data_IF_840680514703
#
_entry.id   IF_840680514703
#
_cell.length_a   1.000
_cell.length_b   1.000
_cell.length_c   1.000
_cell.angle_alpha   90.00
_cell.angle_beta   90.00
_cell.angle_gamma   90.00
#
_symmetry.space_group_name_H-M   'P 1'
#
loop_
_entity.id
_entity.type
_entity.pdbx_description
1 polymer ?
#
# COMPACT_ATOMS: atom_id res chain seq x y z
N UNK A 1 -22.23 5.00 24.43
CA UNK A 1 -21.75 4.63 22.54
C UNK A 1 -21.16 4.04 22.13
N UNK A 2 -21.84 2.61 21.35
CA UNK A 2 -21.46 1.32 20.47
C UNK A 2 -20.20 1.85 19.67
N UNK A 3 -19.10 1.00 20.26
CA UNK A 3 -18.25 1.63 19.16
C UNK A 3 -18.51 0.60 18.29
N UNK A 4 -18.76 0.92 17.43
CA UNK A 4 -19.13 -0.31 16.15
C UNK A 4 -17.47 -1.01 15.46
N UNK A 5 -16.83 -1.29 16.20
CA UNK A 5 -15.59 -2.26 16.21
C UNK A 5 -15.81 -3.27 15.74
N UNK A 6 -14.70 -3.97 14.35
CA UNK A 6 -14.64 -5.54 14.13
C UNK A 6 -13.81 -6.04 14.97
N UNK A 7 -13.76 -7.22 14.96
CA UNK A 7 -12.50 -8.38 14.98
C UNK A 7 -11.62 -8.17 13.48
N UNK A 8 -10.57 -8.34 13.34
CA UNK A 8 -9.40 -7.91 12.68
C UNK A 8 -9.62 -9.52 11.91
N UNK A 9 -9.53 -9.03 10.44
CA UNK A 9 -9.43 -9.89 9.58
C UNK A 9 -8.25 -9.55 8.14
N UNK A 10 -7.16 -10.94 8.61
CA UNK A 10 -6.09 -10.96 7.75
C UNK A 10 -5.83 -10.99 6.49
N UNK A 11 -7.10 -11.24 6.52
CA UNK A 11 -7.00 -11.12 4.39
C UNK A 11 -6.75 -9.51 3.52
N UNK A 12 -5.98 -9.75 2.73
CA UNK A 12 -5.38 -9.49 1.78
C UNK A 12 -5.74 -8.70 0.51
N UNK A 13 -7.31 -8.96 0.28
CA UNK A 13 -8.35 -8.82 -0.94
C UNK A 13 -9.33 -8.21 -0.78
N UNK A 14 -9.90 -7.43 -1.65
CA UNK A 14 -11.23 -6.74 -1.49
C UNK A 14 -12.55 -7.57 -1.95
N UNK A 15 -13.69 -7.60 -0.91
CA UNK A 15 -14.78 -8.03 -1.63
C UNK A 15 -15.42 -6.86 -2.03
N UNK A 16 -15.57 -5.88 -2.16
CA UNK A 16 -15.93 -5.08 -2.75
C UNK A 16 -15.02 -4.12 -3.58
N UNK A 17 -15.59 -3.79 -5.19
CA UNK A 17 -14.97 -3.29 -5.77
C UNK A 17 -14.81 -1.56 -6.41
N UNK A 18 -15.27 -0.78 -5.14
CA UNK A 18 -15.42 0.33 -4.63
C UNK A 18 -14.15 0.44 -3.38
N UNK A 19 -14.69 0.68 -2.16
CA UNK A 19 -14.06 0.90 -1.01
C UNK A 19 -14.93 -0.15 -0.04
N UNK A 20 -14.27 -0.20 1.44
CA UNK A 20 -14.48 -1.33 2.10
C UNK A 20 -13.89 -0.07 3.10
N UNK A 21 -14.26 -0.06 4.63
CA UNK A 21 -14.02 0.60 5.32
C UNK A 21 -14.23 -0.39 7.00
N UNK A 22 -13.47 -0.12 7.77
CA UNK A 22 -13.26 -1.31 9.08
C UNK A 22 -12.80 0.03 10.06
N UNK A 23 -13.28 -0.24 11.29
CA UNK A 23 -13.11 0.08 12.58
C UNK A 23 -12.72 -0.80 13.43
N UNK A 24 -11.01 -1.19 13.76
CA UNK A 24 -10.35 -2.25 14.69
C UNK A 24 -10.30 -1.53 15.79
N UNK A 25 -10.23 -2.33 16.96
CA UNK A 25 -9.81 -2.34 18.67
C UNK A 25 -9.76 -3.57 19.21
N UNK A 26 -7.99 -4.18 19.23
CA UNK A 26 -7.80 -5.34 19.18
C UNK A 26 -7.16 -4.91 20.90
N UNK A 27 -7.48 -6.32 22.20
CA UNK A 27 -6.58 -5.51 22.84
C UNK A 27 -5.37 -6.99 23.34
N UNK A 28 -5.26 -7.50 22.07
CA UNK A 28 -4.01 -8.39 21.52
C UNK A 28 -4.10 -8.30 20.26
N UNK A 29 -3.44 -7.79 20.02
CA UNK A 29 -3.25 -7.79 18.54
C UNK A 29 -2.64 -9.21 17.98
N UNK A 30 -2.95 -9.53 16.70
CA UNK A 30 -2.06 -10.39 16.14
C UNK A 30 -1.14 -9.76 14.88
N UNK A 31 -0.16 -10.48 14.87
CA UNK A 31 1.52 -10.31 14.48
C UNK A 31 0.96 -10.05 12.63
N UNK A 32 1.14 -9.32 11.89
CA UNK A 32 0.63 -9.27 10.36
C UNK A 32 2.20 -9.35 10.02
N UNK A 33 2.35 -10.13 9.44
CA UNK A 33 3.15 -11.09 8.44
C UNK A 33 3.38 -9.51 7.44
N UNK A 34 4.96 -9.34 7.00
CA UNK A 34 5.02 -8.35 5.69
C UNK A 34 4.41 -8.95 4.41
N UNK A 35 3.56 -7.66 3.92
CA UNK A 35 2.40 -7.81 2.69
C UNK A 35 2.62 -6.84 1.80
N UNK A 36 1.40 -7.00 0.92
CA UNK A 36 0.90 -5.98 0.06
C UNK A 36 -0.30 -6.22 -0.44
N UNK A 37 -0.94 -5.70 -1.59
CA UNK A 37 -2.20 -5.46 -1.64
C UNK A 37 -2.30 -4.76 -3.16
N UNK A 38 -3.39 -4.71 -4.10
CA UNK A 38 -3.76 -4.18 -5.19
C UNK A 38 -4.62 -2.74 -4.92
N UNK A 39 -4.92 -2.17 -4.18
CA UNK A 39 -5.60 -1.20 -3.97
C UNK A 39 -4.77 -0.11 -2.86
N UNK A 40 -5.64 1.12 -3.12
CA UNK A 40 -5.11 1.82 -1.85
C UNK A 40 -5.71 1.77 -0.35
N UNK A 41 -4.91 2.04 0.59
CA UNK A 41 -5.10 2.18 1.88
C UNK A 41 -4.78 3.12 2.64
N UNK A 42 -5.65 3.83 3.21
CA UNK A 42 -5.64 4.95 4.41
C UNK A 42 -5.61 4.32 5.96
N UNK A 43 -4.83 4.14 6.69
CA UNK A 43 -4.59 3.83 7.52
C UNK A 43 -4.60 4.95 9.07
N UNK A 44 -5.82 5.43 9.32
CA UNK A 44 -5.69 6.22 10.36
C UNK A 44 -5.82 5.78 11.81
N UNK A 45 -4.47 6.27 12.29
CA UNK A 45 -4.25 5.45 13.72
C UNK A 45 -4.96 5.92 15.19
N UNK A 46 -5.49 5.86 15.86
CA UNK A 46 -5.90 5.86 16.92
C UNK A 46 -5.26 5.70 18.88
N UNK A 47 -5.00 4.49 18.94
CA UNK A 47 -4.47 4.34 19.79
C UNK A 47 -3.45 2.83 19.83
N UNK A 48 -2.51 2.81 20.65
CA UNK A 48 -1.60 1.62 20.80
C UNK A 48 -0.16 2.21 20.47
N UNK A 49 0.63 1.30 20.63
CA UNK A 49 2.02 1.31 20.17
C UNK A 49 2.91 0.37 18.97
N UNK A 50 2.54 0.94 18.34
CA UNK A 50 2.88 0.69 16.57
C UNK A 50 3.95 1.45 15.95
N UNK A 51 5.31 0.72 15.42
CA UNK A 51 6.12 0.69 14.57
C UNK A 51 5.55 0.83 13.24
N UNK A 52 5.38 1.16 12.33
CA UNK A 52 4.66 1.03 11.10
C UNK A 52 5.82 0.75 9.81
N UNK A 53 6.18 -0.32 9.15
CA UNK A 53 7.04 0.00 7.75
C UNK A 53 6.41 -0.13 6.52
N UNK A 54 6.92 1.14 5.92
CA UNK A 54 6.11 0.84 4.46
C UNK A 54 7.34 1.22 3.44
N UNK A 55 8.27 0.01 2.68
CA UNK A 55 9.11 0.66 1.85
C UNK A 55 10.14 0.82 2.36
N UNK A 56 10.60 0.01 3.61
CA UNK A 56 11.91 -0.04 4.08
C UNK A 56 12.22 1.47 5.22
N UNK A 57 10.87 2.37 5.32
CA UNK A 57 10.98 3.06 5.89
C UNK A 57 9.94 2.81 6.99
N UNK A 58 10.53 3.38 8.22
CA UNK A 58 10.16 3.01 9.76
C UNK A 58 9.20 4.27 10.11
N UNK A 59 8.19 4.39 10.95
CA UNK A 59 7.29 5.18 10.89
C UNK A 59 6.54 4.84 12.72
N UNK A 60 7.11 5.60 13.27
CA UNK A 60 6.46 5.73 15.15
C UNK A 60 5.18 6.07 14.86
N UNK A 61 4.26 5.72 15.07
CA UNK A 61 2.55 6.26 15.25
C UNK A 61 2.03 7.12 16.22
N UNK A 62 1.57 8.14 16.00
CA UNK A 62 1.28 9.13 16.98
C UNK A 62 -0.52 8.82 16.98
N UNK A 63 -1.24 8.82 17.89
CA UNK A 63 -2.75 9.32 17.28
C UNK A 63 -3.01 9.87 16.83
N UNK A 64 -3.94 10.15 15.59
CA UNK A 64 -3.96 10.85 14.54
C UNK A 64 -3.31 10.94 13.52
N UNK A 65 -2.28 10.02 13.27
CA UNK A 65 -1.79 10.07 12.29
C UNK A 65 -2.35 9.30 11.32
N UNK A 66 -1.99 9.48 9.55
CA UNK A 66 -2.51 8.65 8.99
C UNK A 66 -1.18 8.37 7.71
N UNK A 67 -1.67 6.90 7.77
CA UNK A 67 -0.30 6.22 6.92
C UNK A 67 -1.43 6.29 5.47
N UNK A 68 -0.88 6.40 4.32
CA UNK A 68 -1.84 6.00 3.12
C UNK A 68 -0.28 4.78 2.59
N UNK A 69 -0.69 4.24 1.86
CA UNK A 69 -0.38 3.18 1.61
C UNK A 69 -1.00 2.62 -0.09
N UNK A 70 -0.16 3.02 -1.22
CA UNK A 70 -0.31 2.94 -2.49
C UNK A 70 -0.54 1.32 -2.87
N UNK A 71 -0.73 1.04 -3.72
CA UNK A 71 -0.92 -0.14 -4.25
C UNK A 71 0.71 -0.70 -4.67
N UNK A 72 0.59 -2.56 -4.18
CA UNK A 72 1.88 -2.26 -4.41
C UNK A 72 3.25 -2.35 -3.46
N UNK A 73 2.95 -1.14 -2.36
CA UNK A 73 3.64 -0.99 -1.43
C UNK A 73 4.00 -2.18 -0.28
N UNK A 74 4.97 -2.62 -0.46
CA UNK A 74 5.78 -3.72 1.12
C UNK A 74 4.80 -3.13 1.95
N UNK A 75 4.27 -3.13 3.12
CA UNK A 75 4.37 -2.85 4.42
C UNK A 75 4.23 -4.11 5.37
N UNK A 76 4.27 -3.67 7.08
CA UNK A 76 4.09 -4.09 7.90
C UNK A 76 3.92 -3.32 9.25
N UNK A 77 3.23 -3.37 9.94
CA UNK A 77 3.07 -3.23 11.25
C UNK A 77 3.80 -4.24 12.65
N UNK A 78 4.81 -3.18 13.13
CA UNK A 78 5.21 -4.23 14.48
C UNK A 78 4.03 -3.19 15.29
N UNK A 79 3.56 -4.34 15.88
CA UNK A 79 2.96 -4.32 17.12
C UNK A 79 3.15 -4.31 18.67
N UNK A 80 3.30 -3.74 19.41
CA UNK A 80 3.67 -4.23 21.18
C UNK A 80 2.51 -5.01 21.90
N UNK A 81 2.83 -6.06 22.33
CA UNK A 81 1.79 -6.87 22.58
C UNK A 81 1.46 -6.27 23.95
N UNK A 82 0.24 -6.53 24.44
CA UNK A 82 -0.19 -6.16 25.76
C UNK A 82 -0.99 -4.86 25.59
N UNK A 83 -1.29 -4.17 24.79
CA UNK A 83 -1.38 -2.97 24.34
C UNK A 83 -2.43 -2.67 23.77
N UNK A 84 -3.79 -1.76 24.06
CA UNK A 84 -4.43 -1.69 23.49
C UNK A 84 -4.44 -1.27 21.98
N UNK A 85 -4.99 -1.26 21.17
CA UNK A 85 -4.54 -1.35 19.53
C UNK A 85 -5.80 -0.62 18.65
N UNK A 86 -6.11 0.63 18.43
CA UNK A 86 -7.14 0.72 17.72
C UNK A 86 -6.44 1.75 16.56
N UNK A 87 -7.62 1.87 15.57
CA UNK A 87 -7.08 1.97 14.10
C UNK A 87 -8.45 1.64 13.47
N UNK A 88 -8.63 2.93 12.29
CA UNK A 88 -9.73 3.14 11.16
C UNK A 88 -8.84 2.90 9.95
N UNK A 89 -9.15 1.60 9.06
CA UNK A 89 -8.38 1.16 8.03
C UNK A 89 -9.38 1.44 6.71
N UNK A 90 -9.30 2.18 5.73
CA UNK A 90 -9.82 2.24 4.39
C UNK A 90 -9.76 2.12 3.19
N UNK A 91 -10.28 1.39 2.72
CA UNK A 91 -9.31 0.55 1.49
C UNK A 91 -10.21 0.95 0.01
N UNK A 92 -9.64 1.34 -0.44
CA UNK A 92 -10.07 2.02 -2.12
C UNK A 92 -9.62 1.13 -3.23
N UNK A 93 -10.75 0.70 -4.16
CA UNK A 93 -10.34 0.25 -5.06
C UNK A 93 -9.41 1.21 -6.68
N UNK A 94 -8.56 0.69 -7.14
CA UNK A 94 -7.99 2.11 -8.30
C UNK A 94 -8.88 2.35 -9.15
N UNK A 95 -9.73 1.68 -9.59
CA UNK A 95 -10.25 1.70 -10.84
C UNK A 95 -11.81 2.59 -10.51
N UNK A 96 -12.04 2.50 -8.89
CA UNK A 96 -13.23 3.55 -8.25
C UNK A 96 -12.71 4.26 -7.90
N UNK A 97 -11.34 4.53 -7.19
CA UNK A 97 -10.49 6.02 -7.04
C UNK A 97 -10.54 6.92 -8.11
N UNK A 98 -10.34 6.56 -9.65
CA UNK A 98 -10.22 7.14 -10.74
C UNK A 98 -11.14 7.47 -11.07
N UNK A 99 -12.41 7.12 -10.69
CA UNK A 99 -13.52 7.18 -11.16
C UNK A 99 -14.28 7.98 -10.58
N UNK A 100 -13.84 8.38 -9.35
CA UNK A 100 -14.32 9.72 -8.32
C UNK A 100 -13.48 10.97 -8.27
N UNK A 101 -12.54 10.65 -9.16
CA UNK A 101 -10.82 12.11 -9.39
C UNK A 101 -11.77 13.09 -10.88
N UNK A 102 -11.17 13.93 -10.35
CA UNK A 102 -11.80 14.98 -11.90
C UNK A 102 -10.61 15.81 -12.27
N UNK A 103 -10.49 16.50 -13.62
CA UNK A 103 -9.22 17.09 -14.17
C UNK A 103 -8.93 17.81 -13.59
N UNK A 104 -9.34 18.79 -12.46
CA UNK A 104 -8.82 19.53 -11.54
C UNK A 104 -8.06 19.08 -10.01
N UNK A 105 -8.24 17.52 -10.10
CA UNK A 105 -7.97 17.17 -8.38
C UNK A 105 -8.01 15.33 -8.98
N UNK A 106 -6.84 14.74 -8.76
CA UNK A 106 -6.53 13.74 -8.83
C UNK A 106 -6.56 13.21 -7.67
N UNK A 107 -7.55 12.60 -7.15
CA UNK A 107 -7.95 11.74 -5.49
C UNK A 107 -6.54 10.95 -5.28
N UNK A 108 -6.02 10.24 -6.40
CA UNK A 108 -4.67 9.39 -5.44
C UNK A 108 -3.71 10.15 -5.59
N UNK A 109 -3.07 11.41 -5.73
CA UNK A 109 -2.30 11.86 -5.91
C UNK A 109 -1.43 11.96 -4.42
N UNK A 110 -2.49 12.23 -3.56
CA UNK A 110 -1.70 11.82 -1.97
C UNK A 110 -1.02 10.48 -1.57
N UNK A 111 -1.06 9.92 -2.39
CA UNK A 111 -0.48 8.45 -1.97
C UNK A 111 1.02 8.34 -2.38
N UNK A 112 1.44 9.39 -3.43
CA UNK A 112 2.26 9.67 -4.01
C UNK A 112 2.28 9.67 -5.61
N UNK A 113 3.33 10.25 -6.12
CA UNK A 113 3.66 10.02 -7.66
C UNK A 113 5.10 10.61 -7.98
N UNK A 114 5.11 9.79 -9.41
CA UNK A 114 6.47 10.19 -9.99
C UNK A 114 7.21 11.13 -9.54
N UNK A 115 6.66 12.62 -9.45
CA UNK A 115 7.10 14.21 -9.18
C UNK A 115 7.75 13.51 -7.58
N UNK A 116 6.87 13.57 -6.83
CA UNK A 116 6.82 13.89 -5.13
C UNK A 116 7.73 12.58 -4.54
N UNK A 117 7.32 11.63 -5.23
CA UNK A 117 7.96 9.78 -4.41
C UNK A 117 6.77 9.85 -3.29
N UNK A 118 7.01 8.85 -2.84
CA UNK A 118 5.66 8.33 -1.18
C UNK A 118 5.69 8.74 -0.82
N UNK A 119 4.52 9.68 -0.20
CA UNK A 119 3.94 10.21 0.94
C UNK A 119 3.08 8.74 1.42
N UNK A 120 4.11 8.10 3.00
CA UNK A 120 3.31 7.08 3.29
C UNK A 120 2.59 8.23 4.99
N UNK A 121 3.58 9.07 5.34
CA UNK A 121 2.67 9.43 6.87
C UNK A 121 2.64 10.96 6.77
N UNK A 122 1.35 11.36 7.06
CA UNK A 122 0.62 12.54 7.33
C UNK A 122 0.57 12.71 9.16
N UNK A 123 0.73 13.73 9.39
CA UNK A 123 0.54 14.19 10.48
C UNK A 123 -0.73 15.17 10.64
N UNK A 124 -1.33 15.38 10.58
CA UNK A 124 -2.04 16.43 10.60
C UNK A 124 -2.72 17.31 11.99
N UNK A 125 -2.47 18.65 12.01
CA UNK A 125 -2.71 19.34 13.00
C UNK A 125 -3.98 18.70 14.10
N UNK A 126 -4.23 18.87 15.00
CA UNK A 126 -5.19 18.48 16.16
C UNK A 126 -6.50 18.66 15.44
N UNK A 127 -6.98 19.95 15.13
CA UNK A 127 -8.29 20.26 14.47
C UNK A 127 -8.46 19.33 13.46
N UNK A 128 -7.40 19.35 12.84
CA UNK A 128 -7.69 18.23 11.09
C UNK A 128 -8.01 16.57 11.40
N UNK A 129 -7.08 16.70 13.14
CA UNK A 129 -7.39 15.15 13.22
C UNK A 129 -8.61 14.43 13.63
N UNK A 130 -9.17 15.34 14.57
CA UNK A 130 -10.56 15.20 14.98
C UNK A 130 -11.73 15.49 13.73
N UNK A 131 -11.42 16.42 13.01
CA UNK A 131 -11.97 16.37 11.30
C UNK A 131 -12.39 15.13 10.46
N UNK A 132 -10.88 14.91 10.13
CA UNK A 132 -10.54 13.66 10.10
C UNK A 132 -11.62 12.08 10.57
N UNK A 133 -11.09 11.88 11.72
CA UNK A 133 -11.24 11.07 12.04
C UNK A 133 -12.89 10.75 12.49
N UNK A 134 -13.51 11.89 12.96
CA UNK A 134 -15.11 12.42 12.85
C UNK A 134 -15.56 11.53 11.19
N UNK A 135 -15.19 12.16 10.05
CA UNK A 135 -15.69 11.63 8.73
C UNK A 135 -15.37 10.38 8.89
N UNK A 136 -14.24 9.63 8.94
CA UNK A 136 -13.88 8.25 8.61
C UNK A 136 -15.27 7.73 9.68
N UNK A 137 -15.20 8.20 11.08
CA UNK A 137 -15.81 7.63 11.77
C UNK A 137 -17.82 7.29 11.26
N UNK A 138 -18.53 8.71 10.80
CA UNK A 138 -19.32 8.33 10.13
C UNK A 138 -19.27 7.64 8.96
N UNK A 139 -18.75 7.84 8.18
CA UNK A 139 -18.09 6.63 6.69
C UNK A 139 -18.33 5.34 7.14
N UNK A 140 -17.66 4.49 8.04
CA UNK A 140 -17.81 3.35 8.90
C UNK A 140 -19.22 3.30 8.88
N UNK A 141 -19.92 3.88 9.90
CA UNK A 141 -21.38 4.01 10.29
C UNK A 141 -22.62 3.99 9.23
N UNK A 142 -22.32 5.20 8.14
CA UNK A 142 -23.18 4.74 6.63
C UNK A 142 -22.57 3.40 5.68
N UNK A 143 -21.37 3.06 5.71
CA UNK A 143 -21.14 1.99 4.76
C UNK A 143 -21.42 0.56 4.91
N UNK A 144 -21.59 0.59 6.83
CA UNK A 144 -22.13 -0.64 8.20
C UNK A 144 -23.90 -0.34 7.64
N UNK A 145 -24.43 0.93 7.52
CA UNK A 145 -25.85 0.87 7.96
C UNK A 145 -26.26 0.83 6.62
N UNK A 146 -27.51 -0.08 6.85
CA UNK A 146 -28.72 -0.07 6.08
C UNK A 146 -29.70 0.85 5.65
N UNK A 147 -29.11 2.74 5.98
CA UNK A 147 -29.91 3.62 6.12
C UNK A 147 -30.84 3.37 4.22
N UNK A 148 -31.53 4.27 4.00
CA UNK A 148 -31.70 4.76 2.53
C UNK A 148 -30.68 5.83 2.01
N UNK A 149 -30.12 5.59 1.24
CA UNK A 149 -29.15 6.71 0.77
C UNK A 149 -27.74 6.80 1.01
N UNK A 150 -27.64 5.38 2.07
CA UNK A 150 -26.10 4.94 2.58
C UNK A 150 -25.20 5.57 1.84
N UNK A 151 -25.66 4.71 0.70
CA UNK A 151 -24.21 4.27 -0.52
C UNK A 151 -23.98 6.05 -0.97
N UNK A 152 -25.11 6.40 -1.09
CA UNK A 152 -24.54 7.98 -1.57
C UNK A 152 -24.15 9.27 -0.36
N UNK A 153 -24.60 9.01 0.68
CA UNK A 153 -23.89 9.63 1.62
C UNK A 153 -22.48 9.29 2.02
N UNK A 154 -22.09 8.18 1.96
CA UNK A 154 -20.73 7.34 2.33
C UNK A 154 -20.03 7.78 1.29
N UNK A 155 -20.42 7.75 -0.15
CA UNK A 155 -19.34 8.28 -1.24
C UNK A 155 -19.13 9.60 -1.26
N UNK A 156 -19.98 10.53 -0.72
CA UNK A 156 -19.91 11.66 -0.28
C UNK A 156 -18.69 12.19 0.49
N UNK A 157 -18.89 11.80 1.83
CA UNK A 157 -18.14 11.52 2.64
C UNK A 157 -16.51 10.69 2.15
N UNK A 158 -16.46 9.96 1.43
CA UNK A 158 -15.04 8.99 0.49
C UNK A 158 -14.04 10.39 -0.21
N UNK A 159 -15.26 11.28 -1.00
CA UNK A 159 -14.70 12.12 -1.75
C UNK A 159 -14.49 13.44 -0.61
N UNK A 160 -15.13 13.91 0.52
CA UNK A 160 -15.09 15.30 1.23
C UNK A 160 -13.20 14.84 1.87
N UNK A 161 -13.21 13.28 2.15
CA UNK A 161 -11.89 12.75 3.32
C UNK A 161 -10.85 12.64 2.44
N UNK A 162 -10.86 12.35 0.95
CA UNK A 162 -9.79 12.32 -0.13
C UNK A 162 -9.28 13.67 -0.25
N UNK A 163 -10.18 14.54 -0.63
CA UNK A 163 -9.90 16.33 -0.45
C UNK A 163 -9.09 16.45 0.33
N UNK A 164 -9.25 16.01 1.83
CA UNK A 164 -8.74 16.91 2.67
C UNK A 164 -7.42 16.12 3.27
N UNK A 165 -7.55 14.87 2.49
CA UNK A 165 -6.17 14.45 2.88
C UNK A 165 -4.99 14.70 2.03
N UNK A 166 -5.39 14.96 0.20
CA UNK A 166 -4.91 15.70 -0.37
C UNK A 166 -4.48 16.78 -0.61
N UNK A 167 -5.15 18.06 0.06
CA UNK A 167 -4.76 18.94 0.72
C UNK A 167 -3.87 19.05 1.33
N UNK A 168 -3.61 18.09 2.56
CA UNK A 168 -2.67 17.98 3.81
C UNK A 168 -1.48 17.32 3.06
N UNK A 169 -1.51 16.88 2.40
CA UNK A 169 -0.14 16.14 1.49
C UNK A 169 0.23 16.71 0.47
N UNK A 170 -0.15 17.78 0.17
CA UNK A 170 0.05 19.24 -0.88
C UNK A 170 1.07 20.00 -0.14
N UNK A 171 0.76 20.15 1.50
CA UNK A 171 1.28 21.36 2.32
C UNK A 171 2.13 20.11 2.72
N UNK A 172 2.15 19.08 3.58
CA UNK A 172 3.59 18.40 3.39
C UNK A 172 4.60 18.37 3.30
N UNK A 173 4.47 17.93 1.33
CA UNK A 173 5.49 17.75 0.38
C UNK A 173 6.16 19.09 -0.20
N UNK A 174 5.83 20.14 0.12
CA UNK A 174 6.21 21.71 0.03
C UNK A 174 7.06 21.63 1.25
N UNK A 175 6.75 21.26 2.53
CA UNK A 175 8.03 21.50 3.59
C UNK A 175 9.57 20.09 3.60
N UNK A 176 8.67 18.99 2.47
CA UNK A 176 9.81 17.69 2.98
C UNK A 176 10.83 18.01 1.64
N UNK A 177 10.61 18.78 0.67
CA UNK A 177 11.41 19.07 -0.55
C UNK A 177 12.37 19.75 -0.18
N UNK A 178 12.48 20.60 1.64
CA UNK A 178 13.56 21.22 1.90
C UNK A 178 14.73 20.40 2.62
N UNK A 179 14.44 19.30 2.67
CA UNK A 179 15.30 18.19 4.23
C UNK A 179 16.19 17.56 3.40
N UNK A 180 16.27 16.38 2.74
CA UNK A 180 16.80 15.48 2.99
C UNK A 180 17.31 14.72 1.66
N UNK A 181 18.51 14.32 1.76
CA UNK A 181 19.25 13.97 0.66
C UNK A 181 18.84 12.57 0.67
N UNK A 182 18.16 11.44 -0.11
CA UNK A 182 17.61 10.27 -0.47
C UNK A 182 18.48 9.15 0.55
N UNK A 183 18.38 8.27 1.17
CA UNK A 183 19.49 7.36 1.97
C UNK A 183 19.90 6.26 1.12
N UNK A 184 20.83 5.28 0.94
CA UNK A 184 21.22 4.28 0.18
C UNK A 184 19.88 3.15 -0.24
N UNK A 185 18.87 3.24 0.87
CA UNK A 185 17.52 2.02 0.34
C UNK A 185 16.93 2.39 -0.43
N UNK A 186 16.29 3.76 0.22
CA UNK A 186 15.57 5.00 -0.91
C UNK A 186 15.66 4.48 -2.29
N UNK A 187 17.26 4.92 -2.02
CA UNK A 187 17.65 4.99 -3.74
C UNK A 187 18.12 3.91 -4.38
N UNK A 188 18.34 3.11 -3.68
CA UNK A 188 17.97 1.36 -4.50
C UNK A 188 16.87 1.06 -4.80
N UNK A 189 15.60 1.35 -3.66
CA UNK A 189 14.22 1.09 -3.96
C UNK A 189 13.54 1.53 -5.39
N UNK A 190 14.23 3.21 -5.59
CA UNK A 190 13.77 3.89 -6.71
C UNK A 190 14.54 3.21 -7.82
N UNK A 191 15.90 2.80 -8.09
CA UNK A 191 16.71 2.15 -8.83
C UNK A 191 15.84 0.71 -9.56
N UNK A 192 15.57 -0.04 -8.44
CA UNK A 192 14.48 -1.20 -8.65
C UNK A 192 13.26 -0.93 -9.05
N UNK A 193 12.47 0.56 -8.62
CA UNK A 193 11.16 0.70 -9.38
C UNK A 193 11.16 0.88 -10.87
N UNK A 194 12.47 1.52 -11.73
CA UNK A 194 13.07 1.99 -12.74
C UNK A 194 13.26 0.60 -13.44
N UNK A 195 14.31 0.14 -12.65
CA UNK A 195 14.99 -1.24 -13.61
C UNK A 195 14.71 -2.51 -13.36
N UNK A 196 13.23 -2.79 -12.89
CA UNK A 196 13.14 -4.49 -12.24
C UNK A 196 12.90 -4.90 -13.81
N UNK A 197 12.64 -4.58 -14.58
CA UNK A 197 12.42 -5.65 -15.91
C UNK A 197 13.95 -6.43 -16.22
N UNK A 198 14.75 -5.25 -16.05
CA UNK A 198 16.42 -5.43 -16.53
C UNK A 198 17.00 -6.71 -15.91
N UNK A 199 18.35 -6.94 -16.03
CA UNK A 199 18.65 -7.57 -15.31
C UNK A 199 19.86 -7.20 -14.05
N UNK A 200 19.00 -6.94 -13.03
CA UNK A 200 19.49 -6.67 -11.69
C UNK A 200 20.14 -7.61 -10.93
N UNK A 201 21.34 -7.83 -10.21
CA UNK A 201 22.07 -8.22 -9.40
C UNK A 201 22.41 -7.70 -7.90
N UNK A 202 22.57 -8.52 -7.28
CA UNK A 202 23.24 -7.58 -6.00
C UNK A 202 24.35 -7.06 -6.49
N UNK A 203 25.55 -7.91 -7.43
CA UNK A 203 26.58 -7.29 -7.60
C UNK A 203 26.56 -5.95 -8.30
N UNK A 204 25.75 -5.90 -9.54
CA UNK A 204 24.85 -4.57 -10.06
C UNK A 204 24.65 -3.49 -9.07
N UNK A 205 23.63 -3.57 -8.28
CA UNK A 205 23.75 -2.83 -7.36
C UNK A 205 24.50 -2.31 -6.64
N UNK A 206 25.18 -2.99 -5.80
CA UNK A 206 26.50 -2.80 -5.52
C UNK A 206 27.30 -1.97 -5.73
N UNK A 207 27.63 -2.04 -7.35
CA UNK A 207 28.96 -1.33 -7.76
C UNK A 207 28.06 0.04 -8.10
N UNK A 208 26.96 -0.20 -8.20
CA UNK A 208 25.92 1.10 -9.03
C UNK A 208 26.17 2.42 -8.13
N UNK A 209 25.76 1.97 -6.83
CA UNK A 209 25.62 2.55 -5.46
C UNK A 209 27.18 2.78 -4.50
N UNK A 210 27.93 2.53 -5.36
CA UNK A 210 29.25 2.28 -4.84
C UNK A 210 29.71 2.17 -2.94
N UNK A 211 28.97 0.63 -2.75
CA UNK A 211 29.10 0.24 -1.90
C UNK A 211 29.74 -1.05 -1.89
N UNK A 212 29.89 -2.51 -0.44
CA UNK A 212 30.40 -3.26 -0.48
C UNK A 212 28.82 -4.21 -0.37
N UNK A 213 28.51 -5.29 -1.38
CA UNK A 213 27.87 -6.50 -1.51
C UNK A 213 27.07 -6.81 -0.19
N UNK A 214 27.87 -7.05 0.96
CA UNK A 214 27.48 -7.20 2.49
C UNK A 214 26.91 -6.35 3.09
N UNK A 215 26.92 -4.78 2.99
CA UNK A 215 26.50 -3.50 3.40
C UNK A 215 25.25 -3.19 2.68
N UNK A 216 25.16 -3.68 1.38
CA UNK A 216 23.89 -3.20 0.52
C UNK A 216 22.60 -4.73 0.89
N UNK A 217 22.76 -6.04 1.35
CA UNK A 217 21.81 -6.84 1.21
C UNK A 217 21.77 -6.91 2.51
N UNK A 218 22.63 -6.07 3.95
CA UNK A 218 22.25 -6.15 5.16
C UNK A 218 21.64 -5.11 5.65
N UNK A 219 21.45 -4.34 4.56
CA UNK A 219 20.89 -2.81 5.05
C UNK A 219 19.83 -2.87 4.26
N UNK A 220 19.64 -3.69 3.23
CA UNK A 220 18.31 -3.56 2.48
C UNK A 220 17.43 -4.94 3.09
N UNK A 221 18.02 -5.60 3.52
CA UNK A 221 17.29 -6.60 3.90
C UNK A 221 16.75 -6.20 5.60
N UNK A 222 17.26 -5.94 6.62
CA UNK A 222 17.12 -4.96 7.72
C UNK A 222 15.63 -4.05 7.88
N UNK A 223 16.11 -3.62 6.54
CA UNK A 223 15.25 -2.26 6.24
C UNK A 223 13.96 -2.39 5.57
N UNK A 224 13.59 -3.34 5.05
CA UNK A 224 13.34 -3.62 3.93
C UNK A 224 12.02 -4.85 4.16
N UNK A 225 12.96 -5.90 4.98
CA UNK A 225 12.23 -6.90 5.65
C UNK A 225 11.94 -7.99 4.76
N UNK A 226 12.92 -8.36 3.82
CA UNK A 226 13.12 -9.17 2.08
C UNK A 226 14.57 -9.13 1.86
N UNK A 227 15.14 -10.07 1.08
CA UNK A 227 16.16 -9.62 0.02
C UNK A 227 15.82 -8.89 -1.24
N UNK A 228 17.33 -8.55 -1.40
CA UNK A 228 16.95 -7.29 -2.81
C UNK A 228 16.32 -8.37 -3.77
N UNK A 229 16.90 -9.95 -4.18
CA UNK A 229 16.35 -10.99 -4.73
C UNK A 229 15.03 -10.95 -5.09
N UNK A 230 14.37 -11.39 -4.02
CA UNK A 230 13.23 -11.22 -3.78
C UNK A 230 12.31 -10.39 -4.26
N UNK A 231 12.74 -8.59 -3.76
CA UNK A 231 11.90 -7.81 -3.80
C UNK A 231 11.76 -7.51 -5.31
N UNK A 232 13.17 -7.60 -6.46
CA UNK A 232 12.95 -7.52 -7.27
C UNK A 232 11.76 -8.40 -8.33
N UNK A 233 12.17 -10.11 -8.00
CA UNK A 233 10.66 -10.72 -8.34
C UNK A 233 9.72 -10.57 -8.16
N UNK A 234 8.83 -9.92 -7.04
CA UNK A 234 7.78 -9.45 -6.63
C UNK A 234 7.76 -8.52 -7.11
N UNK A 235 8.41 -7.23 -7.25
CA UNK A 235 8.06 -6.62 -8.82
C UNK A 235 7.75 -6.62 -9.98
N UNK A 236 8.37 -7.92 -10.39
CA UNK A 236 8.39 -8.62 -12.08
C UNK A 236 6.81 -9.22 -11.67
N UNK A 237 6.47 -9.79 -10.05
CA UNK A 237 5.11 -11.02 -10.43
C UNK A 237 3.89 -9.45 -10.61
N UNK A 238 4.03 -8.47 -9.80
CA UNK A 238 3.15 -7.77 -9.62
C UNK A 238 2.84 -7.05 -11.16
N UNK A 239 3.77 -6.89 -12.40
CA UNK A 239 3.49 -6.25 -13.10
C UNK A 239 2.90 -7.76 -14.58
N UNK A 240 3.39 -8.51 -14.29
CA UNK A 240 2.66 -9.69 -14.62
C UNK A 240 1.61 -10.16 -14.44
N UNK A 241 1.04 -9.52 -13.42
CA UNK A 241 -0.25 -10.11 -12.57
C UNK A 241 -1.59 -8.98 -13.24
N UNK A 242 -0.68 -7.45 -13.07
CA UNK A 242 -1.84 -6.71 -13.65
C UNK A 242 -1.63 -6.82 -15.59
N UNK A 243 -1.11 -7.12 -16.20
CA UNK A 243 -1.05 -7.57 -17.43
C UNK A 243 -1.74 -8.48 -17.86
N UNK A 244 -1.87 -9.74 -17.20
CA UNK A 244 -2.47 -10.64 -17.09
C UNK A 244 -4.32 -10.39 -16.80
N UNK A 245 -4.29 -10.00 -15.88
CA UNK A 245 -5.95 -8.99 -15.70
C UNK A 245 -6.00 -7.97 -16.27
N UNK A 246 -5.19 -7.73 -17.30
CA UNK A 246 -5.71 -6.85 -18.56
C UNK A 246 -5.92 -7.43 -19.82
N UNK A 247 -6.05 -9.09 -19.43
CA UNK A 247 -6.20 -9.61 -20.83
C UNK A 247 -4.50 -10.61 -21.58
N UNK A 248 -3.09 -10.27 -20.62
CA UNK A 248 -2.28 -10.39 -21.87
C UNK A 248 -2.20 -12.29 -21.42
N UNK A 249 -1.74 -13.03 -22.92
CA UNK A 249 -1.34 -14.44 -22.27
C UNK A 249 -0.28 -14.37 -21.24
N UNK A 250 -0.14 -15.35 -20.29
CA UNK A 250 0.84 -15.60 -19.71
C UNK A 250 2.11 -15.74 -20.59
N UNK A 251 2.05 -16.69 -21.43
CA UNK A 251 3.52 -17.12 -22.20
C UNK A 251 3.89 -16.25 -22.79
N UNK A 252 3.06 -15.00 -23.16
CA UNK A 252 3.83 -13.63 -24.23
C UNK A 252 4.13 -12.73 -23.26
N UNK A 253 4.41 -12.23 -21.88
CA UNK A 253 4.71 -11.44 -20.63
C UNK A 253 6.31 -11.93 -20.23
N UNK A 254 6.18 -12.65 -19.89
CA UNK A 254 7.40 -13.06 -18.97
C UNK A 254 8.56 -12.60 -19.07
N UNK A 255 9.30 -12.68 -20.67
CA UNK A 255 10.11 -11.51 -20.97
C UNK A 255 9.96 -10.30 -20.48
N UNK A 256 8.86 -9.66 -21.29
CA UNK A 256 8.62 -8.57 -20.72
C UNK A 256 8.35 -7.87 -19.39
N UNK A 257 8.23 -8.99 -18.58
CA UNK A 257 8.35 -8.54 -17.30
C UNK A 257 10.11 -8.82 -16.37
N UNK A 258 10.67 -8.97 -17.10
CA UNK A 258 11.96 -9.53 -16.51
C UNK A 258 12.49 -10.91 -16.91
N UNK A 259 11.28 -12.25 -16.47
CA UNK A 259 12.02 -13.26 -16.58
C UNK A 259 12.52 -13.85 -17.58
N UNK A 260 14.16 -14.04 -17.23
CA UNK A 260 14.35 -15.14 -18.25
C UNK A 260 14.27 -16.13 -19.21
N UNK A 261 13.12 -17.10 -18.35
CA UNK A 261 12.28 -18.17 -18.51
C UNK A 261 11.06 -18.31 -18.07
N UNK A 262 10.43 -19.20 -19.40
CA UNK A 262 8.63 -19.10 -18.83
C UNK A 262 8.51 -20.31 -17.19
N UNK A 263 9.48 -21.20 -16.78
CA UNK A 263 9.71 -22.11 -15.83
C UNK A 263 10.11 -21.25 -14.93
N UNK A 264 10.95 -20.11 -14.44
CA UNK A 264 11.02 -19.62 -13.41
C UNK A 264 10.03 -18.38 -12.71
N UNK A 265 9.10 -17.95 -13.89
CA UNK A 265 8.33 -17.01 -14.11
C UNK A 265 7.16 -18.21 -13.45
N UNK A 266 6.57 -19.21 -14.03
CA UNK A 266 5.59 -20.06 -13.72
C UNK A 266 5.60 -20.40 -12.26
N UNK A 267 6.80 -20.64 -11.82
CA UNK A 267 7.19 -21.18 -10.31
C UNK A 267 7.33 -19.99 -9.22
N UNK A 268 7.67 -19.00 -9.80
CA UNK A 268 7.29 -17.84 -8.82
C UNK A 268 6.23 -17.18 -8.64
N UNK A 269 5.41 -17.54 -9.91
CA UNK A 269 3.96 -16.78 -9.87
C UNK A 269 3.24 -17.63 -8.80
N UNK A 270 3.33 -18.89 -9.20
CA UNK A 270 2.54 -20.33 -8.53
C UNK A 270 2.87 -20.04 -6.62
N UNK A 271 4.41 -19.85 -6.66
CA UNK A 271 5.07 -19.28 -4.73
C UNK A 271 3.91 -18.39 -4.30
N UNK A 272 3.94 -17.10 -4.97
CA UNK A 272 3.40 -16.28 -4.89
C UNK A 272 1.78 -15.67 -4.52
N UNK A 273 0.91 -16.19 -5.62
CA UNK A 273 -0.26 -16.07 -5.69
C UNK A 273 -1.25 -17.71 -5.42
N UNK A 274 -0.25 -19.05 -5.52
CA UNK A 274 -0.61 -19.93 -4.48
C UNK A 274 -1.74 -20.46 -6.27
N UNK A 275 -2.07 -20.28 -6.98
CA UNK A 275 -2.29 -20.36 -8.39
C UNK A 275 -1.28 -20.31 -9.47
N UNK A 276 -1.45 -20.81 -10.41
CA UNK A 276 -0.82 -21.02 -12.07
C UNK A 276 -0.98 -19.73 -12.40
N UNK A 277 -0.38 -19.26 -13.13
CA UNK A 277 -0.84 -17.65 -14.30
C UNK A 277 -1.57 -17.77 -15.06
N UNK A 278 -1.87 -19.38 -15.62
CA UNK A 278 -3.11 -19.37 -16.64
C UNK A 278 -4.16 -19.67 -15.68
N UNK A 279 -4.56 -20.08 -14.44
CA UNK A 279 -5.56 -20.02 -13.70
C UNK A 279 -6.26 -18.95 -13.72
N UNK A 280 -4.97 -18.28 -13.27
CA UNK A 280 -5.15 -16.05 -12.85
C UNK A 280 -6.06 -16.06 -13.74
N UNK A 281 -5.52 -16.52 -14.87
CA UNK A 281 -5.84 -15.54 -16.65
C UNK A 281 -7.48 -15.97 -16.83
N UNK A 282 -7.81 -17.34 -16.12
CA UNK A 282 -9.31 -17.61 -16.44
C UNK A 282 -10.05 -16.93 -15.43
N UNK A 283 -9.60 -17.38 -14.03
CA UNK A 283 -10.12 -15.86 -13.76
C UNK A 283 -11.01 -14.82 -13.22
N UNK A 284 -9.48 -13.93 -13.73
CA UNK A 284 -9.72 -12.96 -14.40
C UNK A 284 -10.90 -12.54 -15.89
N UNK A 285 -10.70 -13.53 -16.34
CA UNK A 285 -12.07 -13.37 -17.38
C UNK A 285 -13.15 -13.50 -17.17
N UNK A 286 -13.83 -14.88 -16.33
CA UNK A 286 -14.55 -14.89 -15.71
C UNK A 286 -15.36 -13.93 -14.56
N UNK A 287 -14.55 -13.00 -13.91
CA UNK A 287 -15.05 -12.06 -13.24
C UNK A 287 -15.24 -10.44 -13.88
N UNK A 288 -15.17 -10.58 -15.24
CA UNK A 288 -15.25 -9.31 -15.84
C UNK A 288 -16.91 -9.41 -16.43
#
# INVERSE_FOLDING_TARGET
MSTNTQRFDSRQTMSNRTFEVFHYRDKRPESVALHYHDFYEVFFFLSGNVDYRVEGRTYRLESGDLLLIAPQELHQPAIEPDVDYERIVLWIDKAYLQSLSVPSMDLSACFGNELTGPINLLRPPRVQQVSLGQTLSRLNREYRGRHPGGEIYARGLLQQFLVEVNRLALQTTSRIRKMEDPDLVTQVLAYIGIHYRENITLESLASEFFVSKYHLSHEFSHRVGTSVYRYVIFRRLMLAREMIAGGSAPGDIYQFCGFGDYANFYRAFKSEYGISPRQFAAESRDGN
#
